data_IF_584512662733
#
_entry.id   IF_584512662733
#
_cell.length_a   1.000
_cell.length_b   1.000
_cell.length_c   1.000
_cell.angle_alpha   90.00
_cell.angle_beta   90.00
_cell.angle_gamma   90.00
#
_symmetry.space_group_name_H-M   'P 1'
#
loop_
_entity.id
_entity.type
_entity.pdbx_description
1 polymer ?
#
# COMPACT_ATOMS: atom_id res chain seq x y z
N UNK A 1 -18.66 12.47 -7.45
CA UNK A 1 -17.22 11.46 -8.15
C UNK A 1 -16.38 12.20 -6.97
N UNK A 2 -16.04 13.13 -6.95
CA UNK A 2 -14.89 13.53 -5.91
C UNK A 2 -15.24 13.43 -4.43
N UNK A 3 -16.24 14.05 -3.92
CA UNK A 3 -16.87 14.01 -3.23
C UNK A 3 -17.22 12.66 -2.07
N UNK A 4 -17.20 12.11 -2.94
CA UNK A 4 -17.54 10.31 -2.58
C UNK A 4 -16.32 9.84 -1.88
N UNK A 5 -14.90 10.01 -3.45
CA UNK A 5 -13.72 9.53 -2.29
C UNK A 5 -13.31 10.56 -1.60
N UNK A 6 -13.42 11.50 -0.97
CA UNK A 6 -12.61 12.32 -0.04
C UNK A 6 -13.80 12.03 1.66
N UNK A 7 -14.86 11.89 0.99
CA UNK A 7 -15.15 11.06 2.28
C UNK A 7 -15.47 9.91 2.57
N UNK A 8 -15.06 8.75 1.68
CA UNK A 8 -14.40 7.33 2.02
C UNK A 8 -12.32 7.58 2.45
N UNK A 9 -12.05 8.46 1.67
CA UNK A 9 -10.46 8.40 2.01
C UNK A 9 -10.61 8.73 3.82
N UNK A 10 -11.71 9.85 4.37
CA UNK A 10 -11.61 10.20 5.45
C UNK A 10 -12.04 9.34 6.62
N UNK A 11 -13.10 8.31 6.40
CA UNK A 11 -13.61 6.99 6.82
C UNK A 11 -12.08 6.71 7.10
N UNK A 12 -11.63 6.25 6.46
CA UNK A 12 -10.52 5.43 5.85
C UNK A 12 -8.93 6.21 6.68
N UNK A 13 -8.84 7.04 6.89
CA UNK A 13 -8.12 7.79 8.00
C UNK A 13 -8.28 8.26 9.39
N UNK A 14 -9.88 8.34 9.73
CA UNK A 14 -10.13 8.28 10.81
C UNK A 14 -9.84 7.45 11.70
N UNK A 15 -9.95 6.09 10.77
CA UNK A 15 -9.53 4.68 11.79
C UNK A 15 -8.27 4.23 11.98
N UNK A 16 -7.17 4.83 11.04
CA UNK A 16 -5.71 4.56 11.30
C UNK A 16 -5.56 5.57 11.94
N UNK A 17 -5.35 6.35 12.28
CA UNK A 17 -4.87 7.70 12.98
C UNK A 17 -5.91 7.95 14.36
N UNK A 18 -6.97 7.85 14.74
CA UNK A 18 -7.62 7.95 15.95
C UNK A 18 -7.94 6.40 16.70
N UNK A 19 -7.87 5.76 15.21
CA UNK A 19 -8.66 4.42 16.42
C UNK A 19 -7.28 3.54 16.78
N UNK A 20 -6.83 2.91 15.24
CA UNK A 20 -5.34 2.18 15.41
C UNK A 20 -4.03 2.60 15.70
N UNK A 21 -4.00 3.62 15.58
CA UNK A 21 -2.28 4.64 15.87
C UNK A 21 -2.38 4.74 17.18
N UNK A 22 -3.41 5.51 17.69
CA UNK A 22 -3.62 5.82 18.89
C UNK A 22 -3.77 5.05 20.01
N UNK A 23 -4.42 3.72 19.86
CA UNK A 23 -4.27 2.52 20.81
C UNK A 23 -3.06 1.91 20.48
N UNK A 24 -2.51 1.38 19.43
CA UNK A 24 -1.37 0.64 19.20
C UNK A 24 -0.13 1.92 19.51
N UNK A 25 -0.09 3.03 19.05
CA UNK A 25 1.12 3.66 19.34
C UNK A 25 2.28 3.47 18.24
N UNK A 26 3.25 3.49 18.96
CA UNK A 26 4.61 2.92 18.09
C UNK A 26 4.84 1.73 17.90
N UNK A 27 3.13 0.51 18.55
CA UNK A 27 3.76 -0.79 18.28
C UNK A 27 2.65 -1.10 16.68
N UNK A 28 2.40 -0.42 16.01
CA UNK A 28 1.85 -0.32 14.64
C UNK A 28 2.65 0.61 13.46
N UNK A 29 2.93 -0.27 12.90
CA UNK A 29 3.24 0.33 10.97
C UNK A 29 2.20 -0.23 9.99
N UNK A 30 2.01 1.22 9.48
CA UNK A 30 1.27 0.47 7.79
C UNK A 30 2.30 0.27 7.16
N UNK A 31 1.89 -1.08 6.55
CA UNK A 31 3.24 -1.27 5.26
C UNK A 31 2.64 -1.28 4.38
N UNK A 32 1.27 -1.40 4.17
CA UNK A 32 0.59 -0.89 2.41
C UNK A 32 -0.26 -0.26 2.98
N UNK A 33 -1.24 0.17 1.30
CA UNK A 33 -2.71 0.73 1.56
C UNK A 33 -3.14 0.68 -0.48
N UNK A 34 -4.00 0.46 -0.29
CA UNK A 34 -5.37 0.31 -1.19
C UNK A 34 -6.31 1.46 -1.37
N UNK A 35 -6.97 1.92 -2.10
CA UNK A 35 -8.12 2.58 -2.10
C UNK A 35 -9.15 2.44 -0.86
N UNK A 36 -9.48 1.00 -0.59
CA UNK A 36 -10.41 0.73 0.97
C UNK A 36 -9.19 0.00 1.49
N UNK A 37 -8.38 -0.88 1.11
CA UNK A 37 -6.90 -1.70 2.18
C UNK A 37 -5.87 -1.19 3.09
N UNK A 38 -5.92 -1.84 4.15
CA UNK A 38 -4.70 -1.61 4.94
C UNK A 38 -3.73 -3.27 5.09
N UNK A 39 -2.43 -2.67 5.07
CA UNK A 39 -1.64 -4.02 5.61
C UNK A 39 -1.05 -3.49 6.79
N UNK A 40 -0.69 -3.71 8.09
CA UNK A 40 -0.38 -3.39 9.68
C UNK A 40 0.54 -4.36 9.64
N UNK A 41 1.21 -4.02 10.51
CA UNK A 41 2.40 -4.51 11.26
C UNK A 41 2.33 -4.43 12.45
N UNK A 42 1.25 -5.22 13.36
CA UNK A 42 1.31 -4.83 14.83
C UNK A 42 2.13 -6.23 15.65
N UNK A 43 2.47 -4.91 16.65
CA UNK A 43 3.56 -5.67 17.36
C UNK A 43 2.39 -5.83 18.63
N UNK A 44 2.02 -7.37 18.62
CA UNK A 44 0.74 -7.85 20.03
C UNK A 44 1.06 -8.79 20.01
N UNK A 45 0.69 -9.42 21.24
CA UNK A 45 0.56 -11.24 21.23
C UNK A 45 -0.71 -11.86 20.65
N UNK A 46 -1.81 -11.12 20.89
CA UNK A 46 -2.73 -11.76 20.05
C UNK A 46 -3.89 -10.34 19.96
N UNK A 47 -3.87 -10.13 18.14
CA UNK A 47 -4.69 -8.99 18.16
C UNK A 47 -6.14 -9.33 17.95
N UNK A 48 -7.08 -10.03 18.12
CA UNK A 48 -8.11 -10.90 18.08
C UNK A 48 -9.00 -10.61 19.67
N UNK A 49 -8.05 -10.74 20.70
CA UNK A 49 -8.07 -10.13 21.76
C UNK A 49 -7.84 -8.57 22.22
N UNK A 50 -6.83 -8.47 21.26
CA UNK A 50 -7.37 -7.05 21.87
C UNK A 50 -8.44 -6.41 21.44
N UNK A 51 -8.82 -6.46 20.27
CA UNK A 51 -10.20 -6.29 19.87
C UNK A 51 -11.18 -6.91 20.77
N UNK A 52 -11.50 -7.13 21.18
CA UNK A 52 -12.41 -7.82 22.84
C UNK A 52 -12.37 -6.86 23.15
N UNK A 53 -10.96 -6.59 23.93
CA UNK A 53 -10.88 -5.47 25.10
C UNK A 53 -10.74 -4.41 24.60
N UNK A 54 -10.78 -4.01 23.58
CA UNK A 54 -11.09 -2.20 23.39
C UNK A 54 -12.35 -2.54 22.04
N UNK A 55 -13.32 -1.84 22.35
CA UNK A 55 -14.66 -1.75 22.00
C UNK A 55 -14.34 -0.95 20.37
N UNK A 56 -14.05 0.30 20.77
CA UNK A 56 -13.34 1.26 19.62
C UNK A 56 -13.08 0.09 18.43
N UNK A 57 -12.13 -0.53 18.69
CA UNK A 57 -11.41 -1.16 17.08
C UNK A 57 -11.82 -2.15 16.39
N UNK A 58 -13.38 -2.96 17.68
CA UNK A 58 -14.14 -3.64 17.33
C UNK A 58 -15.30 -3.01 16.26
N UNK A 59 -15.37 -1.86 17.21
CA UNK A 59 -16.58 -1.25 16.02
C UNK A 59 -16.61 -0.81 14.74
N UNK A 60 -15.63 -0.51 14.28
CA UNK A 60 -14.66 -0.50 13.13
C UNK A 60 -14.89 -2.03 12.29
N UNK A 61 -15.22 -2.64 12.41
CA UNK A 61 -15.01 -4.03 12.17
C UNK A 61 -16.06 -5.03 12.30
N UNK A 62 -16.01 -5.63 10.32
CA UNK A 62 -16.80 -7.27 10.25
C UNK A 62 -15.94 -8.21 10.40
N UNK A 63 -16.56 -8.90 11.34
CA UNK A 63 -16.17 -10.01 11.61
C UNK A 63 -16.60 -11.32 11.28
N UNK A 64 -18.05 -10.66 10.71
CA UNK A 64 -18.78 -12.01 9.78
C UNK A 64 -18.07 -13.10 9.38
N UNK A 65 -16.90 -13.24 8.55
CA UNK A 65 -16.19 -13.59 7.82
C UNK A 65 -15.52 -15.12 8.71
N UNK A 66 -15.14 -14.90 10.03
CA UNK A 66 -14.58 -15.45 11.22
C UNK A 66 -15.42 -16.74 11.13
N UNK A 67 -14.27 -17.85 11.80
CA UNK A 67 -15.08 -19.82 12.33
C UNK A 67 -15.92 -18.61 12.98
N UNK A 68 -17.47 -19.63 13.72
CA UNK A 68 -18.34 -19.62 14.24
C UNK A 68 -18.22 -19.73 15.89
N UNK A 69 -16.75 -19.78 15.87
CA UNK A 69 -16.16 -20.75 16.89
C UNK A 69 -15.47 -19.65 17.71
N UNK A 70 -15.40 -18.87 17.05
CA UNK A 70 -13.94 -17.73 16.89
C UNK A 70 -14.73 -16.60 17.80
N UNK A 71 -13.82 -15.93 19.03
CA UNK A 71 -14.27 -14.69 19.94
C UNK A 71 -14.95 -13.69 19.72
N UNK A 72 -14.62 -13.28 18.48
CA UNK A 72 -14.80 -12.28 17.96
C UNK A 72 -15.92 -12.18 16.95
N UNK A 73 -15.94 -13.45 16.40
CA UNK A 73 -17.28 -13.60 15.71
C UNK A 73 -18.79 -13.18 15.53
N UNK A 74 -19.23 -11.90 14.96
CA UNK A 74 -20.38 -11.86 15.25
C UNK A 74 -20.80 -11.12 13.83
N UNK A 75 -22.34 -11.13 13.25
CA UNK A 75 -23.16 -10.90 12.52
C UNK A 75 -23.62 -9.58 12.12
N UNK A 76 -23.66 -8.96 13.21
CA UNK A 76 -24.32 -7.77 13.48
C UNK A 76 -24.02 -6.33 12.38
N UNK A 77 -22.55 -7.00 11.83
CA UNK A 77 -21.99 -5.83 10.86
C UNK A 77 -21.72 -6.15 9.44
N UNK A 78 -22.41 -7.75 9.27
CA UNK A 78 -21.83 -8.13 7.87
C UNK A 78 -22.49 -7.89 6.44
N UNK A 79 -21.57 -7.47 5.65
CA UNK A 79 -21.42 -6.55 4.62
C UNK A 79 -22.29 -5.40 4.69
N UNK A 80 -22.20 -4.93 5.83
CA UNK A 80 -22.50 -3.22 6.10
C UNK A 80 -21.41 -2.30 5.83
N UNK A 81 -21.89 -0.77 4.73
CA UNK A 81 -21.00 0.03 4.22
C UNK A 81 -20.20 0.59 5.35
N UNK A 82 -18.83 1.04 4.93
CA UNK A 82 -17.78 1.33 6.06
C UNK A 82 -17.49 1.01 7.03
N UNK A 83 -17.68 -0.53 7.39
CA UNK A 83 -16.77 -1.18 8.01
C UNK A 83 -15.64 -1.75 7.35
N UNK A 84 -14.43 -2.30 8.34
CA UNK A 84 -13.74 -3.14 7.61
C UNK A 84 -13.77 -4.36 7.84
N UNK A 85 -13.29 -5.39 6.78
CA UNK A 85 -13.12 -6.92 6.74
C UNK A 85 -12.25 -7.34 7.07
N UNK A 86 -11.92 -8.44 7.53
CA UNK A 86 -10.45 -8.94 7.44
C UNK A 86 -10.51 -10.08 6.42
N UNK A 87 -9.68 -9.58 5.72
CA UNK A 87 -9.63 -10.34 4.41
C UNK A 87 -8.85 -11.89 4.34
N UNK A 88 -8.06 -12.02 5.40
CA UNK A 88 -7.37 -13.28 5.86
C UNK A 88 -7.90 -14.10 6.82
N UNK A 89 -9.61 -13.91 7.20
CA UNK A 89 -10.47 -14.46 8.22
C UNK A 89 -9.80 -15.15 9.21
N UNK A 90 -9.06 -14.57 10.21
CA UNK A 90 -8.32 -15.49 11.24
C UNK A 90 -6.91 -15.87 11.03
N UNK A 91 -6.42 -15.76 9.58
CA UNK A 91 -5.11 -16.26 9.66
C UNK A 91 -4.06 -15.56 9.92
N UNK A 92 -2.88 -15.85 10.02
CA UNK A 92 -2.11 -15.05 10.54
C UNK A 92 -0.95 -14.77 8.72
N UNK A 93 -0.56 -13.60 8.73
CA UNK A 93 -0.12 -13.43 7.48
C UNK A 93 2.18 -13.54 8.24
N UNK A 94 2.64 -14.19 7.95
CA UNK A 94 3.96 -14.76 8.06
C UNK A 94 4.77 -13.73 7.33
N UNK A 95 5.02 -13.97 6.03
CA UNK A 95 5.53 -12.62 5.15
C UNK A 95 4.58 -11.53 4.48
N UNK A 96 5.49 -10.42 4.14
CA UNK A 96 4.97 -9.66 3.53
C UNK A 96 5.80 -8.98 2.01
N UNK A 97 5.49 -8.75 0.60
CA UNK A 97 6.60 -8.45 0.12
C UNK A 97 5.79 -7.35 -0.83
N UNK A 98 5.75 -6.14 -0.85
CA UNK A 98 5.08 -5.08 -1.67
C UNK A 98 5.96 -4.27 -2.57
N UNK A 99 5.73 -4.16 -3.89
CA UNK A 99 7.00 -3.87 -4.81
C UNK A 99 6.68 -2.66 -5.50
N UNK A 100 5.59 -2.51 -5.59
CA UNK A 100 4.59 -1.26 -6.09
C UNK A 100 3.36 -1.13 -5.79
N UNK A 101 2.79 0.06 -6.10
CA UNK A 101 0.88 0.47 -6.12
C UNK A 101 0.33 -1.14 -7.08
N UNK A 102 -0.70 -1.70 -6.04
CA UNK A 102 -0.93 -3.10 -7.10
C UNK A 102 -0.48 -3.97 -7.15
N UNK A 103 1.09 -4.28 -6.92
CA UNK A 103 1.75 -5.54 -6.89
C UNK A 103 2.61 -5.94 -5.83
N UNK A 104 1.77 -6.67 -4.91
CA UNK A 104 2.25 -7.26 -3.79
C UNK A 104 2.43 -8.37 -3.87
N UNK A 105 2.89 -9.85 -2.45
CA UNK A 105 2.57 -10.82 -2.34
C UNK A 105 3.18 -11.13 -0.83
N UNK A 106 2.19 -11.98 -0.50
CA UNK A 106 2.33 -12.47 1.17
C UNK A 106 1.81 -13.60 1.00
N UNK A 107 2.21 -14.59 2.25
CA UNK A 107 2.08 -15.77 2.85
C UNK A 107 1.47 -15.68 3.50
N UNK A 108 0.91 -17.07 3.69
CA UNK A 108 -0.58 -17.22 5.16
C UNK A 108 -0.36 -18.15 5.47
N UNK A 109 0.13 -18.39 6.65
CA UNK A 109 0.27 -19.71 7.66
C UNK A 109 -0.94 -20.64 7.40
N UNK A 110 -0.15 -21.89 6.81
CA UNK A 110 -1.40 -22.77 7.14
C UNK A 110 -1.08 -23.54 8.62
N UNK A 111 -2.44 -23.60 9.28
CA UNK A 111 -2.31 -24.50 10.44
C UNK A 111 -2.19 -25.76 10.24
N UNK A 112 -2.41 -26.55 10.97
CA UNK A 112 -1.91 -28.11 10.64
C UNK A 112 -2.98 -28.66 9.95
N UNK A 113 -4.17 -28.32 10.74
CA UNK A 113 -5.51 -28.79 9.89
C UNK A 113 -5.69 -28.40 8.95
N UNK A 114 -5.08 -27.41 8.03
CA UNK A 114 -5.11 -27.01 6.64
C UNK A 114 -4.19 -27.31 5.70
N UNK A 115 -3.29 -28.10 5.86
CA UNK A 115 -2.43 -29.44 5.43
C UNK A 115 -3.11 -30.00 4.79
N UNK A 116 -4.24 -30.95 5.06
CA UNK A 116 -4.86 -32.01 5.26
C UNK A 116 -6.18 -31.91 4.11
N UNK A 117 -5.97 -30.26 3.99
CA UNK A 117 -7.26 -29.93 3.20
C UNK A 117 -7.06 -30.30 1.73
N UNK A 118 -7.63 -30.51 0.87
CA UNK A 118 -7.39 -30.67 -0.52
C UNK A 118 -6.93 -29.20 -1.23
N UNK A 119 -6.28 -29.16 -2.12
CA UNK A 119 -5.58 -28.06 -3.00
C UNK A 119 -6.62 -26.88 -3.14
N UNK A 120 -7.71 -27.07 -3.36
CA UNK A 120 -9.13 -26.25 -3.60
C UNK A 120 -9.34 -25.50 -2.07
N UNK A 121 -9.36 -25.76 -0.93
CA UNK A 121 -9.97 -25.51 0.30
C UNK A 121 -8.37 -24.92 1.22
N UNK A 122 -7.17 -25.26 0.79
CA UNK A 122 -5.76 -25.24 1.32
C UNK A 122 -5.79 -23.55 1.40
N UNK A 123 -5.73 -23.36 2.65
CA UNK A 123 -5.83 -21.41 3.23
C UNK A 123 -4.70 -21.44 2.80
N UNK A 124 -3.29 -21.90 3.61
CA UNK A 124 -2.63 -21.39 3.80
C UNK A 124 -1.54 -21.52 2.63
N UNK A 125 -0.16 -21.06 2.43
CA UNK A 125 0.50 -20.59 0.77
C UNK A 125 0.92 -19.58 0.56
N UNK A 126 1.60 -19.13 -0.54
CA UNK A 126 1.77 -17.81 -1.39
C UNK A 126 0.28 -17.18 -2.33
N UNK A 127 0.40 -16.08 -1.56
CA UNK A 127 -0.60 -15.28 -2.55
C UNK A 127 -0.10 -13.78 -3.68
N UNK A 128 -0.20 -13.83 -4.93
CA UNK A 128 0.28 -12.80 -5.15
C UNK A 128 -0.46 -12.00 -5.74
N UNK A 129 -0.67 -10.43 -5.93
CA UNK A 129 -1.36 -9.84 -6.29
C UNK A 129 -0.55 -9.10 -7.21
N UNK A 130 -0.81 -9.00 -8.77
CA UNK A 130 -0.16 -8.19 -9.90
C UNK A 130 -0.82 -7.73 -10.45
N UNK A 131 -1.54 -6.07 -10.91
CA UNK A 131 -2.18 -5.10 -11.73
C UNK A 131 -1.79 -5.95 -13.22
N UNK A 132 -2.88 -6.13 -13.89
CA UNK A 132 -2.65 -6.07 -15.30
C UNK A 132 -1.98 -7.90 -15.62
N UNK A 133 -1.28 -8.02 -15.35
CA UNK A 133 -0.99 -9.84 -15.27
C UNK A 133 -2.41 -10.53 -14.74
N UNK A 134 -2.37 -12.13 -15.55
CA UNK A 134 -3.37 -12.80 -15.64
C UNK A 134 -2.93 -13.80 -14.76
N UNK A 135 -4.22 -14.45 -14.16
CA UNK A 135 -3.85 -15.39 -12.92
C UNK A 135 -3.35 -16.58 -13.05
N UNK A 136 -2.91 -17.00 -14.35
CA UNK A 136 -2.43 -18.30 -14.70
C UNK A 136 -1.21 -17.97 -14.97
N UNK A 137 -0.75 -16.90 -15.53
CA UNK A 137 0.94 -16.17 -15.30
C UNK A 137 1.45 -16.13 -13.75
N UNK A 138 0.87 -15.58 -12.99
CA UNK A 138 0.70 -15.29 -11.40
C UNK A 138 1.18 -17.02 -10.96
N UNK A 139 0.16 -18.17 -11.16
CA UNK A 139 0.17 -19.25 -10.14
C UNK A 139 1.27 -20.15 -10.89
N UNK A 140 1.69 -19.48 -12.17
CA UNK A 140 2.74 -20.68 -12.95
C UNK A 140 4.59 -20.20 -12.66
N UNK A 141 4.22 -18.43 -12.56
CA UNK A 141 5.64 -17.96 -12.91
C UNK A 141 6.16 -17.15 -11.93
N UNK A 142 5.10 -16.85 -11.25
CA UNK A 142 5.46 -15.54 -10.09
C UNK A 142 5.42 -16.29 -8.31
N UNK A 143 6.85 -16.16 -7.96
CA UNK A 143 6.66 -16.35 -6.38
C UNK A 143 7.07 -15.61 -5.66
N UNK A 144 6.96 -15.94 -4.34
CA UNK A 144 7.30 -14.62 -2.75
C UNK A 144 8.15 -14.78 -3.29
N UNK A 145 9.52 -15.28 -3.48
CA UNK A 145 11.02 -15.66 -3.44
C UNK A 145 11.72 -14.77 -4.54
N UNK A 146 11.17 -14.56 -5.82
CA UNK A 146 11.07 -13.75 -7.16
C UNK A 146 10.80 -12.50 -6.64
N UNK A 147 9.61 -12.02 -5.76
CA UNK A 147 9.40 -10.56 -5.15
C UNK A 147 10.84 -10.05 -4.22
N UNK A 148 11.09 -10.78 -3.55
CA UNK A 148 11.91 -10.49 -2.61
C UNK A 148 13.26 -10.66 -3.42
N UNK A 149 13.63 -11.44 -4.31
CA UNK A 149 15.05 -11.03 -5.25
C UNK A 149 14.68 -9.83 -6.19
N UNK A 150 13.81 -9.55 -6.34
CA UNK A 150 13.27 -8.43 -7.16
C UNK A 150 13.51 -6.81 -6.31
N UNK A 151 13.34 -7.20 -5.06
CA UNK A 151 12.93 -6.00 -4.15
C UNK A 151 14.92 -5.48 -3.97
N UNK A 152 15.53 -6.42 -3.36
CA UNK A 152 16.72 -6.58 -3.08
C UNK A 152 17.71 -5.90 -4.28
N UNK A 153 16.87 -6.17 -5.54
CA UNK A 153 17.93 -6.41 -6.91
C UNK A 153 19.22 -7.29 -7.18
N UNK A 154 18.26 -8.53 -6.75
CA UNK A 154 19.25 -9.92 -6.69
C UNK A 154 19.29 -10.22 -7.93
N UNK A 155 20.54 -10.44 -9.25
CA UNK A 155 20.05 -11.01 -10.35
C UNK A 155 19.40 -12.73 -10.43
N UNK A 156 18.64 -12.45 -12.17
CA UNK A 156 18.33 -14.04 -11.93
C UNK A 156 16.40 -13.71 -12.09
N UNK A 157 16.01 -12.69 -12.10
CA UNK A 157 14.50 -12.42 -12.11
C UNK A 157 14.05 -11.87 -13.29
N UNK A 158 13.23 -12.54 -13.95
CA UNK A 158 12.64 -12.23 -15.76
C UNK A 158 11.92 -11.25 -15.29
N UNK A 159 12.14 -9.55 -15.25
CA UNK A 159 11.34 -8.78 -15.31
C UNK A 159 9.89 -8.84 -16.06
N UNK A 160 9.90 -9.25 -17.32
CA UNK A 160 8.88 -9.72 -18.21
C UNK A 160 8.35 -11.34 -18.69
N UNK A 161 6.70 -11.37 -18.37
CA UNK A 161 6.78 -13.00 -19.05
C UNK A 161 5.56 -12.91 -20.18
N UNK A 162 5.26 -13.13 -20.66
CA UNK A 162 3.95 -13.58 -21.79
C UNK A 162 3.02 -14.11 -21.27
N UNK A 163 1.73 -12.91 -21.23
CA UNK A 163 0.89 -12.74 -21.24
C UNK A 163 -0.57 -13.15 -21.78
N UNK A 164 -0.67 -14.68 -21.93
CA UNK A 164 -2.20 -15.09 -22.54
C UNK A 164 -3.60 -14.42 -22.92
N UNK A 165 -4.12 -13.91 -23.93
CA UNK A 165 -5.47 -13.91 -23.40
C UNK A 165 -6.40 -13.74 -24.32
N UNK A 166 -7.71 -14.70 -24.42
CA UNK A 166 -8.43 -14.18 -25.89
C UNK A 166 -9.54 -12.71 -25.28
N UNK A 167 -9.15 -12.00 -26.64
CA UNK A 167 -9.89 -11.22 -26.15
C UNK A 167 -11.20 -11.18 -27.47
N UNK A 168 -12.16 -10.54 -28.08
CA UNK A 168 -13.02 -10.53 -28.83
C UNK A 168 -12.44 -8.87 -29.59
N UNK A 169 -12.31 -8.68 -30.74
CA UNK A 169 -12.35 -7.21 -31.27
C UNK A 169 -13.77 -7.44 -32.73
N UNK A 170 -14.17 -6.73 -32.77
CA UNK A 170 -15.69 -6.64 -33.63
C UNK A 170 -16.32 -8.09 -33.66
N UNK A 171 -16.60 -8.32 -32.82
CA UNK A 171 -17.25 -9.92 -32.67
C UNK A 171 -16.43 -11.12 -32.98
N UNK A 172 -14.97 -10.76 -33.23
CA UNK A 172 -14.18 -12.19 -33.51
C UNK A 172 -13.07 -12.38 -32.28
N UNK A 173 -12.80 -13.64 -32.03
CA UNK A 173 -12.55 -13.91 -30.84
C UNK A 173 -10.89 -13.96 -31.53
N UNK A 174 -9.58 -13.48 -30.74
CA UNK A 174 -8.89 -13.61 -31.45
C UNK A 174 -7.95 -14.11 -29.71
N UNK A 175 -6.34 -14.84 -30.07
CA UNK A 175 -5.31 -14.84 -28.74
C UNK A 175 -4.41 -13.88 -28.93
N UNK A 176 -4.65 -13.21 -27.79
CA UNK A 176 -3.18 -12.12 -27.84
C UNK A 176 -2.43 -12.60 -27.14
N UNK A 177 -1.23 -12.51 -27.21
CA UNK A 177 0.24 -12.39 -26.36
C UNK A 177 1.13 -11.36 -26.18
N UNK A 178 0.67 -10.73 -25.38
CA UNK A 178 1.33 -9.55 -24.73
C UNK A 178 2.51 -9.73 -23.36
N UNK A 179 3.69 -9.37 -24.26
CA UNK A 179 5.10 -9.37 -23.20
C UNK A 179 4.64 -8.49 -22.25
N UNK A 180 4.56 -8.44 -21.22
CA UNK A 180 4.16 -7.96 -19.68
C UNK A 180 5.35 -7.53 -18.82
N UNK A 181 5.29 -6.48 -18.17
CA UNK A 181 6.44 -6.61 -16.99
C UNK A 181 5.92 -7.03 -16.18
N UNK A 182 6.12 -7.99 -15.51
CA UNK A 182 5.95 -8.93 -13.89
C UNK A 182 6.68 -8.26 -12.88
N UNK A 183 7.66 -8.56 -12.90
CA UNK A 183 8.31 -7.71 -11.78
C UNK A 183 9.24 -6.01 -11.94
N UNK A 184 8.94 -4.98 -10.87
CA UNK A 184 8.93 -4.55 -11.16
C UNK A 184 9.34 -3.21 -9.91
N UNK A 185 10.40 -3.30 -9.05
CA UNK A 185 10.17 -2.63 -7.78
C UNK A 185 10.24 -0.81 -8.07
N UNK A 186 10.37 -0.19 -8.92
CA UNK A 186 10.06 1.13 -9.16
C UNK A 186 8.89 1.44 -9.09
N UNK A 187 8.67 2.53 -7.80
CA UNK A 187 7.73 2.94 -7.26
C UNK A 187 7.27 4.66 -7.59
N UNK A 188 6.66 4.72 -8.85
CA UNK A 188 6.19 6.48 -9.45
C UNK A 188 6.18 7.29 -8.25
N UNK A 189 5.23 6.98 -7.27
CA UNK A 189 4.18 7.65 -6.06
C UNK A 189 5.08 7.93 -5.21
N UNK A 190 6.38 7.16 -4.74
CA UNK A 190 7.14 7.50 -3.42
C UNK A 190 8.78 7.24 -4.05
N UNK A 191 9.46 7.97 -2.83
CA UNK A 191 11.07 7.86 -2.92
C UNK A 191 11.06 6.22 -2.03
N UNK A 192 12.17 5.62 -2.54
CA UNK A 192 12.54 4.29 -1.56
C UNK A 192 14.25 4.85 -1.41
N UNK A 193 14.27 4.36 0.15
CA UNK A 193 15.09 5.08 0.75
C UNK A 193 16.81 3.71 0.43
N UNK A 194 17.49 4.02 1.08
CA UNK A 194 18.82 3.16 0.64
C UNK A 194 18.54 1.41 1.15
N UNK A 195 18.15 1.78 2.20
CA UNK A 195 17.23 -0.09 2.36
C UNK A 195 16.65 -0.96 1.67
N UNK A 196 15.98 -0.59 1.04
CA UNK A 196 15.40 -0.50 -0.20
C UNK A 196 13.49 -0.76 0.52
N UNK A 197 13.53 -0.87 1.97
CA UNK A 197 12.57 -1.36 2.68
C UNK A 197 11.49 0.45 2.73
N UNK A 198 12.18 1.08 3.14
CA UNK A 198 11.17 2.12 3.49
C UNK A 198 11.18 3.45 2.39
N UNK A 199 9.85 3.61 2.19
CA UNK A 199 9.53 4.71 1.36
C UNK A 199 8.89 6.49 1.67
N UNK A 200 9.36 6.91 1.59
CA UNK A 200 8.65 8.89 1.53
C UNK A 200 8.21 8.80 0.63
N UNK A 201 7.01 9.57 0.89
CA UNK A 201 6.42 10.04 -0.25
C UNK A 201 7.21 11.41 -0.90
N UNK A 202 6.98 11.55 -1.69
CA UNK A 202 7.45 13.13 -3.04
C UNK A 202 7.41 14.31 -1.99
N UNK A 203 8.13 14.88 -1.88
CA UNK A 203 8.47 16.16 -1.31
C UNK A 203 8.50 16.07 0.76
N UNK A 204 8.78 14.91 1.16
CA UNK A 204 8.77 14.71 2.67
C UNK A 204 10.10 15.36 2.70
N UNK A 205 10.40 16.28 3.56
CA UNK A 205 11.38 16.76 4.38
C UNK A 205 12.75 16.28 4.49
N UNK A 206 12.36 14.79 4.71
CA UNK A 206 13.80 14.00 5.27
C UNK A 206 14.21 13.57 3.53
N UNK A 207 13.66 13.50 2.33
CA UNK A 207 14.36 13.32 1.06
C UNK A 207 15.29 14.96 1.20
N UNK A 208 16.32 14.37 0.86
CA UNK A 208 16.98 15.67 0.52
C UNK A 208 16.74 15.79 -1.07
N UNK A 209 16.35 17.38 -0.87
CA UNK A 209 15.95 17.99 -2.46
C UNK A 209 17.09 17.83 -2.99
N UNK A 210 17.30 17.09 -4.22
CA UNK A 210 18.18 17.22 -4.91
C UNK A 210 17.46 19.20 -5.79
N UNK A 211 18.56 19.74 -5.26
CA UNK A 211 18.40 21.39 -5.18
C UNK A 211 18.52 21.15 -6.70
N UNK A 212 18.54 20.34 -8.03
CA UNK A 212 18.69 21.06 -9.05
C UNK A 212 17.65 20.70 -9.87
N UNK A 213 16.42 20.82 -9.60
CA UNK A 213 15.30 21.05 -10.71
C UNK A 213 15.71 22.60 -10.62
N UNK A 214 15.89 22.90 -11.45
CA UNK A 214 16.15 24.46 -12.02
C UNK A 214 14.56 24.33 -12.55
N UNK A 215 13.86 25.13 -11.90
CA UNK A 215 12.58 25.27 -12.34
C UNK A 215 12.77 26.66 -13.87
N UNK A 216 12.80 26.03 -15.04
CA UNK A 216 13.06 26.50 -16.09
C UNK A 216 11.63 27.68 -15.96
N UNK A 217 12.21 28.82 -15.59
CA UNK A 217 10.99 29.95 -16.00
C UNK A 217 11.36 30.68 -17.15
N UNK A 218 10.14 30.02 -18.31
CA UNK A 218 9.93 31.03 -19.49
C UNK A 218 10.28 31.69 -19.90
N UNK A 219 11.48 32.12 -20.56
CA UNK A 219 12.50 33.75 -20.69
C UNK A 219 11.25 34.41 -21.20
N UNK A 220 9.64 34.20 -21.56
CA UNK A 220 8.68 35.36 -21.83
C UNK A 220 7.45 34.88 -21.40
N UNK A 221 7.19 35.70 -19.94
CA UNK A 221 6.14 35.78 -19.49
C UNK A 221 6.33 37.48 -19.17
N UNK A 222 5.03 38.51 -19.92
CA UNK A 222 5.00 39.53 -20.05
C UNK A 222 3.85 39.81 -19.11
N UNK A 223 4.00 40.15 -17.93
CA UNK A 223 3.02 40.93 -17.38
C UNK A 223 1.60 41.63 -17.75
N UNK A 224 0.49 41.47 -17.20
CA UNK A 224 -0.68 42.18 -17.42
C UNK A 224 -0.43 43.56 -18.11
N UNK A 225 0.74 44.21 -17.81
CA UNK A 225 0.74 45.70 -18.06
C UNK A 225 2.12 46.02 -18.91
N UNK A 226 2.35 44.46 -20.00
CA UNK A 226 3.19 44.99 -20.86
C UNK A 226 4.96 44.85 -20.45
N UNK A 227 5.04 44.40 -19.02
CA UNK A 227 6.33 45.15 -18.49
C UNK A 227 7.07 43.27 -18.38
N UNK A 228 8.49 43.59 -18.77
CA UNK A 228 9.33 42.28 -18.56
C UNK A 228 9.47 42.17 -17.06
N UNK A 229 8.90 40.82 -16.70
CA UNK A 229 9.82 40.88 -15.04
C UNK A 229 11.12 40.37 -15.15
N UNK A 230 11.88 41.40 -14.54
CA UNK A 230 13.40 41.79 -14.51
C UNK A 230 13.72 40.40 -13.99
N UNK A 231 14.94 40.02 -13.98
CA UNK A 231 15.65 38.99 -13.26
C UNK A 231 15.45 38.79 -11.58
N UNK A 232 15.53 40.48 -10.78
CA UNK A 232 15.12 40.14 -9.87
C UNK A 232 13.90 40.09 -8.93
N UNK A 233 12.85 40.79 -9.98
CA UNK A 233 11.74 39.68 -9.32
C UNK A 233 11.20 38.57 -9.42
N UNK A 234 12.14 38.20 -10.38
CA UNK A 234 11.94 36.28 -10.83
C UNK A 234 12.52 35.98 -8.87
N UNK A 235 13.72 36.36 -8.34
CA UNK A 235 14.17 35.91 -7.35
C UNK A 235 13.78 36.21 -6.05
N UNK A 236 12.99 37.62 -6.00
CA UNK A 236 11.98 37.88 -5.19
C UNK A 236 11.20 36.32 -4.98
N UNK A 237 10.37 36.62 -6.12
CA UNK A 237 9.01 35.51 -6.37
C UNK A 237 9.62 33.93 -5.71
N UNK A 238 10.84 33.55 -6.09
CA UNK A 238 11.49 32.34 -6.00
C UNK A 238 11.48 32.55 -4.18
N UNK A 239 11.83 33.61 -3.43
CA UNK A 239 12.33 33.67 -2.34
C UNK A 239 11.09 33.61 -1.70
N UNK A 240 10.38 34.39 -1.78
CA UNK A 240 8.43 34.39 -1.15
C UNK A 240 7.98 33.02 -1.65
N UNK A 241 7.68 31.88 -2.43
CA UNK A 241 7.51 30.73 -2.54
C UNK A 241 8.14 29.90 -1.96
N UNK A 242 9.37 29.98 -1.68
CA UNK A 242 10.52 29.29 -0.58
C UNK A 242 10.05 29.72 0.52
N UNK A 243 9.42 30.88 0.85
CA UNK A 243 9.05 31.12 2.61
C UNK A 243 7.84 30.52 2.60
N UNK A 244 6.64 31.09 1.64
CA UNK A 244 5.14 30.26 1.29
C UNK A 244 5.46 28.63 2.16
N UNK A 245 6.75 28.18 1.05
CA UNK A 245 5.98 26.68 1.57
C UNK A 245 6.83 26.45 2.67
N UNK A 246 8.25 26.85 3.43
CA UNK A 246 8.19 26.58 5.24
C UNK A 246 7.13 26.87 5.80
N UNK A 247 6.42 27.75 5.94
CA UNK A 247 5.77 28.36 6.75
C UNK A 247 4.17 27.13 6.59
N UNK A 248 4.02 26.53 5.35
CA UNK A 248 3.19 25.47 5.97
C UNK A 248 3.67 24.05 6.00
N UNK A 249 5.14 23.62 6.17
CA UNK A 249 5.68 22.66 6.91
C UNK A 249 6.23 22.77 8.27
N UNK A 250 5.41 23.57 9.21
CA UNK A 250 5.88 23.42 10.65
C UNK A 250 4.66 23.17 11.06
N UNK A 251 3.56 22.51 10.98
CA UNK A 251 2.34 21.82 11.13
C UNK A 251 2.52 20.56 11.58
N UNK A 252 3.21 19.33 10.98
CA UNK A 252 3.23 18.18 10.81
C UNK A 252 4.59 17.77 11.11
N UNK A 253 4.99 17.52 12.75
CA UNK A 253 6.19 16.73 13.24
C UNK A 253 6.17 15.15 13.30
N UNK A 254 7.02 14.85 13.57
CA UNK A 254 7.62 13.91 14.19
C UNK A 254 6.98 12.51 14.21
N UNK A 255 7.76 10.91 14.16
CA UNK A 255 9.39 10.31 14.44
C UNK A 255 9.20 9.36 13.56
N UNK A 256 10.75 8.91 13.76
CA UNK A 256 10.94 7.73 12.76
C UNK A 256 12.18 6.95 13.77
N UNK A 257 11.87 5.41 13.95
CA UNK A 257 12.88 4.78 14.43
C UNK A 257 12.75 3.30 14.22
N UNK A 258 13.77 2.64 13.64
CA UNK A 258 13.84 1.36 13.89
C UNK A 258 13.20 -0.31 13.99
N UNK A 259 12.86 -1.07 12.77
CA UNK A 259 13.40 -2.49 12.61
C UNK A 259 13.39 -3.71 14.01
N UNK A 260 12.44 -5.03 12.77
CA UNK A 260 12.52 -6.49 13.34
C UNK A 260 12.42 -6.78 14.80
N UNK A 261 11.77 -8.23 15.34
CA UNK A 261 11.40 -8.87 14.66
C UNK A 261 10.25 -9.69 15.46
N UNK A 262 9.73 -10.77 14.95
CA UNK A 262 8.18 -11.63 15.49
C UNK A 262 7.12 -10.74 15.80
N UNK A 263 6.31 -10.46 14.51
CA UNK A 263 5.03 -9.64 14.53
C UNK A 263 4.10 -10.24 13.50
N UNK A 264 2.70 -10.34 14.06
CA UNK A 264 1.72 -10.55 13.57
C UNK A 264 1.34 -9.46 13.00
N UNK A 265 1.33 -9.97 11.02
CA UNK A 265 1.12 -9.21 10.08
C UNK A 265 -0.70 -9.10 9.94
N UNK A 266 -1.40 -8.49 10.12
CA UNK A 266 -2.55 -8.18 9.76
C UNK A 266 -3.21 -7.44 8.65
N UNK A 267 -4.24 -7.87 7.51
CA UNK A 267 -4.60 -7.18 6.20
C UNK A 267 -5.90 -7.15 7.02
N UNK A 268 -6.72 -5.81 6.82
CA UNK A 268 -7.32 -4.97 7.31
C UNK A 268 -8.32 -4.39 5.79
N UNK A 269 -9.03 -4.87 5.43
CA UNK A 269 -9.82 -4.19 3.99
C UNK A 269 -10.73 -3.44 4.16
#
# INVERSE_FOLDING_TARGET
GFALIDISKTLTYDYHYNVMQKHYGDNIKLMYTDTDSFVYLIQTEDFYKDLIENSNLMDRLDTADLPPIHPCYTTARKKVPGFFSDELKGHTMTEFCALRAKSYAYNIYAGEDDAVRDNKFKVGGEKIKAKGVKQHVIKTHMTLEDHRRCLFGQAGVEAYRNNVSIRSFKHQLMTIRTKKLTYNSYDDKRVVLDDKIHTLAHGHYSIEDDDEQIVDWPDHEIDADDREWNESNKDLMRLLLRELTKLLKLYIYIYIFLICKYHVHIYIL
#
